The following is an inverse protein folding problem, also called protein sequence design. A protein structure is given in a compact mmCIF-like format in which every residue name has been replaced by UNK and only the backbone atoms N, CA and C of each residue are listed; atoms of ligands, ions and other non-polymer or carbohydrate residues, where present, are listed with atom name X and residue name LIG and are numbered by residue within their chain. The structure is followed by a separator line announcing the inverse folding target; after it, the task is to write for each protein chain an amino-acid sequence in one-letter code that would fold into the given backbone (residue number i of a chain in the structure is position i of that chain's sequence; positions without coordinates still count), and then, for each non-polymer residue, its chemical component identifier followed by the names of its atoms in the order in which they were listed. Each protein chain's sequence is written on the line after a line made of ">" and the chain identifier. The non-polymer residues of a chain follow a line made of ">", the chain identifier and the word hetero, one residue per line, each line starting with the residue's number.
data_IF_229131871266
#
_entry.id   IF_229131871266
#
_cell.length_a   1.000
_cell.length_b   1.000
_cell.length_c   1.000
_cell.angle_alpha   90.00
_cell.angle_beta   90.00
_cell.angle_gamma   90.00
#
_symmetry.space_group_name_H-M   'P 1'
#
loop_
_entity.id
_entity.type
_entity.pdbx_description
1 polymer ?
#
# COMPACT_ATOMS: atom_id res chain seq x y z
N UNK A 1 -5.85 -9.71 5.29
CA UNK A 1 -5.77 -9.36 6.48
C UNK A 1 -7.27 -8.72 5.91
N UNK A 2 -8.39 -9.00 6.49
CA UNK A 2 -9.33 -8.05 6.75
C UNK A 2 -9.18 -6.55 7.90
N UNK A 3 -9.33 -5.64 7.53
CA UNK A 3 -9.36 -4.76 8.34
C UNK A 3 -10.51 -4.65 9.17
N UNK A 4 -11.61 -5.11 8.55
CA UNK A 4 -13.26 -5.13 9.66
C UNK A 4 -13.06 -5.85 10.91
N UNK A 5 -12.24 -6.84 10.81
CA UNK A 5 -11.73 -8.45 11.27
C UNK A 5 -11.18 -7.97 12.70
N UNK A 6 -10.31 -6.71 12.33
CA UNK A 6 -8.83 -6.68 13.21
C UNK A 6 -9.40 -5.00 14.35
N UNK A 7 -11.15 -4.85 14.08
CA UNK A 7 -11.54 -4.02 14.58
C UNK A 7 -10.72 -2.22 14.43
N UNK A 8 -9.84 -2.12 13.53
CA UNK A 8 -9.15 -1.66 12.97
C UNK A 8 -9.60 -0.31 11.72
N UNK A 9 -9.97 0.69 12.35
CA UNK A 9 -10.33 1.80 12.12
C UNK A 9 -9.13 2.79 11.02
N UNK A 10 -8.10 2.47 9.86
CA UNK A 10 -6.93 3.53 9.38
C UNK A 10 -7.49 4.76 9.45
N UNK A 11 -7.13 5.34 9.88
CA UNK A 11 -7.27 6.95 9.50
C UNK A 11 -6.69 7.73 8.33
N UNK A 12 -5.40 6.94 7.76
CA UNK A 12 -4.36 7.34 7.19
C UNK A 12 -4.14 6.12 5.77
N UNK A 13 -4.31 6.43 4.63
CA UNK A 13 -3.01 5.01 3.82
C UNK A 13 -1.90 6.52 3.27
N UNK A 14 -0.81 5.69 3.61
CA UNK A 14 0.58 6.25 2.82
C UNK A 14 0.86 5.57 2.00
N UNK A 15 0.76 6.29 0.41
CA UNK A 15 1.18 5.23 -0.90
C UNK A 15 1.97 6.15 -1.60
N UNK A 16 2.50 5.77 -2.67
CA UNK A 16 3.66 6.12 -3.48
C UNK A 16 2.71 6.86 -4.79
N UNK A 17 3.35 7.39 -5.50
CA UNK A 17 3.06 8.18 -6.69
C UNK A 17 2.54 7.76 -7.94
N UNK A 18 2.03 6.27 -7.98
CA UNK A 18 2.03 5.52 -9.15
C UNK A 18 0.64 6.12 -9.55
N UNK A 19 0.54 5.55 -11.01
CA UNK A 19 -0.74 5.82 -11.54
C UNK A 19 -1.61 5.18 -11.47
N UNK A 20 -1.70 4.04 -10.13
CA UNK A 20 -2.86 2.87 -10.30
C UNK A 20 -4.02 3.27 -9.66
N UNK A 21 -4.09 4.40 -8.83
CA UNK A 21 -4.85 4.82 -7.62
C UNK A 21 -5.67 6.11 -8.63
N UNK A 22 -6.54 6.01 -9.36
CA UNK A 22 -7.40 6.99 -9.93
C UNK A 22 -8.12 7.78 -8.99
N UNK A 23 -8.80 8.41 -9.40
CA UNK A 23 -9.06 9.83 -8.37
C UNK A 23 -10.89 9.20 -7.46
N UNK A 24 -11.24 8.14 -8.14
CA UNK A 24 -12.04 7.29 -7.73
C UNK A 24 -11.64 6.68 -6.54
N UNK A 25 -10.69 5.93 -6.21
CA UNK A 25 -10.06 5.61 -4.64
C UNK A 25 -10.07 6.31 -4.26
N UNK A 26 -9.71 7.89 -4.26
CA UNK A 26 -9.44 8.78 -3.64
C UNK A 26 -10.80 9.32 -2.71
N UNK A 27 -11.60 9.22 -3.52
CA UNK A 27 -13.26 9.82 -3.20
C UNK A 27 -14.16 9.08 -2.09
N UNK A 28 -13.52 7.16 -2.40
CA UNK A 28 -13.98 6.38 -1.84
C UNK A 28 -13.27 6.41 -0.67
N UNK A 29 -11.98 6.76 -0.36
CA UNK A 29 -11.46 6.72 1.31
C UNK A 29 -11.55 8.19 1.75
N UNK A 30 -11.74 9.32 0.37
CA UNK A 30 -12.40 10.44 1.68
C UNK A 30 -13.86 10.07 1.89
N UNK A 31 -14.59 9.25 1.62
CA UNK A 31 -16.10 9.25 1.97
C UNK A 31 -15.54 7.92 3.25
N UNK A 32 -14.88 7.31 3.14
CA UNK A 32 -14.33 6.37 4.39
C UNK A 32 -13.68 7.28 5.74
N UNK A 33 -13.70 8.40 5.52
CA UNK A 33 -12.41 8.91 6.52
C UNK A 33 -11.49 9.00 6.83
N UNK A 34 -10.95 8.51 5.65
CA UNK A 34 -9.22 7.95 5.16
C UNK A 34 -8.68 8.95 4.90
N UNK A 35 -7.43 9.66 5.28
CA UNK A 35 -6.75 10.40 4.59
C UNK A 35 -5.60 9.72 3.51
N UNK A 36 -5.23 10.06 2.72
CA UNK A 36 -4.92 9.64 1.67
C UNK A 36 -2.92 10.70 2.00
N UNK A 37 -1.99 9.93 2.23
CA UNK A 37 -0.45 10.53 2.04
C UNK A 37 0.26 10.18 1.04
N UNK A 38 0.75 11.00 0.11
CA UNK A 38 1.83 10.60 -1.04
C UNK A 38 3.33 10.49 -0.48
N UNK A 39 3.86 9.57 -0.25
CA UNK A 39 5.22 9.65 -0.34
C UNK A 39 5.83 10.69 -1.00
N UNK A 40 7.33 10.97 -0.51
CA UNK A 40 7.95 11.86 -1.59
C UNK A 40 8.56 11.30 -2.89
N UNK A 41 9.05 12.42 -4.05
CA UNK A 41 9.13 11.79 -5.40
C UNK A 41 10.51 11.14 -5.14
N UNK A 42 10.83 9.79 -5.40
CA UNK A 42 12.15 8.98 -5.30
C UNK A 42 12.37 8.95 -4.22
N UNK A 43 11.92 8.91 -3.04
CA UNK A 43 11.95 8.69 -1.36
C UNK A 43 11.43 7.21 -1.26
N UNK A 44 11.96 5.53 -1.75
CA UNK A 44 11.61 4.80 -1.35
C UNK A 44 11.75 4.61 -0.04
N UNK A 45 12.62 5.08 1.18
CA UNK A 45 12.73 5.41 2.24
C UNK A 45 10.88 5.21 3.40
N UNK A 46 10.02 6.23 2.72
CA UNK A 46 8.97 6.66 3.21
C UNK A 46 7.94 5.40 2.74
N UNK A 47 8.17 4.32 1.87
CA UNK A 47 7.34 3.05 1.23
C UNK A 47 7.86 2.08 1.54
N UNK A 48 9.52 2.21 2.95
CA UNK A 48 10.33 0.65 3.34
C UNK A 48 9.14 -0.35 3.83
N UNK A 49 8.15 -0.54 4.24
CA UNK A 49 7.36 -1.38 4.47
C UNK A 49 6.84 -2.07 3.16
N UNK A 50 6.12 -1.79 2.48
CA UNK A 50 5.87 -1.91 1.47
C UNK A 50 6.55 -2.50 0.45
N UNK A 51 8.20 -1.76 0.26
CA UNK A 51 8.78 -2.63 -0.40
C UNK A 51 9.68 -3.32 -0.06
N UNK A 52 10.03 -3.47 1.55
CA UNK A 52 10.28 -4.82 2.02
C UNK A 52 9.28 -5.89 1.62
N UNK A 53 7.97 -6.16 1.77
CA UNK A 53 7.31 -6.92 1.52
C UNK A 53 7.01 -7.31 0.04
N UNK A 54 6.82 -6.37 -0.63
CA UNK A 54 7.19 -6.88 -2.32
C UNK A 54 7.98 -7.51 -2.70
N UNK A 55 9.66 -6.88 -1.85
CA UNK A 55 10.85 -7.77 -2.43
C UNK A 55 10.49 -9.05 -1.79
N UNK A 56 9.67 -9.57 -0.34
CA UNK A 56 10.10 -11.02 0.57
C UNK A 56 8.84 -11.53 -0.59
N UNK A 57 7.75 -10.99 -1.36
CA UNK A 57 6.68 -11.84 -2.49
C UNK A 57 7.58 -12.12 -3.66
N UNK A 58 8.46 -10.90 -3.67
CA UNK A 58 8.80 -12.02 -5.22
C UNK A 58 10.46 -12.81 -4.98
N UNK A 59 11.01 -12.58 -3.52
CA UNK A 59 11.79 -13.74 -3.38
C UNK A 59 11.29 -15.08 -3.37
N UNK A 60 9.93 -15.42 -2.29
CA UNK A 60 9.30 -16.59 -2.36
C UNK A 60 8.48 -16.92 -3.45
N UNK A 61 8.21 -16.02 -4.41
CA UNK A 61 7.68 -16.11 -5.81
C UNK A 61 8.64 -16.62 -6.74
N UNK A 62 10.06 -16.62 -6.71
CA UNK A 62 10.87 -16.77 -7.62
C UNK A 62 10.82 -18.26 -7.22
N UNK A 63 11.38 -18.32 -5.99
CA UNK A 63 11.39 -19.57 -5.67
C UNK A 63 10.87 -20.84 -5.78
N UNK A 64 9.77 -20.31 -5.97
CA UNK A 64 8.93 -21.30 -6.35
C UNK A 64 8.15 -21.64 -7.43
N UNK A 65 8.67 -20.53 -8.45
CA UNK A 65 8.35 -20.76 -9.97
C UNK A 65 9.74 -21.39 -10.56
N UNK A 66 10.52 -21.53 -9.88
CA UNK A 66 12.35 -22.22 -10.41
C UNK A 66 12.04 -23.60 -9.90
N UNK A 67 11.21 -23.99 -9.33
CA UNK A 67 11.18 -25.72 -8.95
C UNK A 67 10.47 -26.26 -9.91
#
# INVERSE_FOLDING_TARGET
>A
MDLQDADCRPRHLIRDRDGKFPDLIREILADAGIATVLTGVRVPRMNSIMERWVQSCRRELLDRCLL
#
